data_IF_346124348074
#
_entry.id   IF_346124348074
#
_cell.length_a   1.000
_cell.length_b   1.000
_cell.length_c   1.000
_cell.angle_alpha   90.00
_cell.angle_beta   90.00
_cell.angle_gamma   90.00
#
_symmetry.space_group_name_H-M   'P 1'
#
loop_
_entity.id
_entity.type
_entity.pdbx_description
1 polymer ?
#
# COMPACT_ATOMS: atom_id res chain seq x y z
N UNK A 1 2.36 -8.95 -5.32
CA UNK A 1 1.78 -10.05 -4.35
C UNK A 1 1.67 -10.14 -3.04
N UNK A 2 0.65 -10.69 -2.44
CA UNK A 2 0.57 -10.15 -0.94
C UNK A 2 1.04 -11.04 -0.33
N UNK A 3 0.25 -12.29 -0.69
CA UNK A 3 0.49 -13.56 -0.03
C UNK A 3 -0.77 -13.99 1.04
N UNK A 4 -0.38 -14.95 1.76
CA UNK A 4 -1.36 -14.61 3.22
C UNK A 4 -2.64 -14.98 2.68
N UNK A 5 -2.81 -16.35 1.79
CA UNK A 5 -4.34 -16.95 1.40
C UNK A 5 -4.73 -16.11 0.29
N UNK A 6 -3.96 -16.85 -0.79
CA UNK A 6 -3.85 -16.22 -2.19
C UNK A 6 -4.02 -17.45 -3.47
N UNK A 7 -5.19 -17.02 -4.58
CA UNK A 7 -5.02 -18.43 -5.64
C UNK A 7 -3.94 -18.37 -6.51
N UNK A 8 -3.40 -19.40 -6.77
CA UNK A 8 -1.68 -18.91 -8.13
C UNK A 8 -2.70 -20.27 -9.07
N UNK A 9 -2.57 -19.16 -10.46
CA UNK A 9 -3.13 -19.62 -11.21
C UNK A 9 -2.30 -20.81 -12.04
N UNK A 10 -2.50 -22.02 -12.35
CA UNK A 10 -1.76 -23.21 -12.86
C UNK A 10 -0.80 -22.72 -13.86
N UNK A 11 -1.29 -22.19 -14.86
CA UNK A 11 -0.34 -21.77 -16.00
C UNK A 11 0.49 -20.96 -15.78
N UNK A 12 0.35 -19.80 -14.83
CA UNK A 12 1.55 -19.07 -14.75
C UNK A 12 2.46 -19.65 -13.66
N UNK A 13 2.51 -20.88 -12.97
CA UNK A 13 2.81 -21.24 -11.86
C UNK A 13 4.19 -22.44 -12.64
N UNK A 14 2.93 -23.36 -14.08
CA UNK A 14 4.01 -24.71 -14.27
C UNK A 14 4.91 -23.89 -15.69
N UNK A 15 3.98 -22.83 -16.28
CA UNK A 15 4.83 -22.11 -17.71
C UNK A 15 6.05 -21.28 -17.34
N UNK A 16 5.75 -20.27 -16.27
CA UNK A 16 6.50 -19.54 -15.95
C UNK A 16 7.13 -19.37 -14.71
N UNK A 17 6.91 -19.64 -13.89
CA UNK A 17 7.65 -19.99 -12.39
C UNK A 17 8.59 -20.92 -11.91
N UNK A 18 7.61 -22.53 -12.14
CA UNK A 18 7.96 -23.40 -11.89
C UNK A 18 9.81 -24.13 -13.09
N UNK A 19 9.83 -23.31 -13.97
CA UNK A 19 11.69 -23.71 -14.66
C UNK A 19 12.39 -22.64 -13.74
N UNK A 20 12.59 -22.01 -13.67
CA UNK A 20 12.72 -20.85 -12.73
C UNK A 20 13.02 -20.36 -11.44
N UNK A 21 12.65 -21.16 -10.42
CA UNK A 21 12.49 -21.24 -9.37
C UNK A 21 13.48 -21.09 -9.04
N UNK A 22 14.22 -20.68 -7.56
CA UNK A 22 15.36 -20.41 -7.23
C UNK A 22 15.69 -21.67 -6.66
N UNK A 23 17.18 -22.02 -6.81
CA UNK A 23 17.51 -23.60 -6.37
C UNK A 23 18.18 -23.27 -5.20
N UNK A 24 18.53 -24.69 -4.24
CA UNK A 24 18.19 -24.98 -2.60
C UNK A 24 19.77 -23.95 -2.43
N UNK A 25 20.42 -23.31 -2.95
CA UNK A 25 21.32 -22.67 -2.45
C UNK A 25 20.72 -21.44 -2.12
N UNK A 26 19.89 -20.68 -2.95
CA UNK A 26 19.19 -19.36 -3.03
C UNK A 26 18.52 -19.19 -1.49
N UNK A 27 19.55 -18.36 -0.41
CA UNK A 27 18.79 -17.86 0.83
C UNK A 27 18.03 -16.45 0.43
N UNK A 28 16.56 -17.01 -0.59
CA UNK A 28 15.90 -16.03 -1.05
C UNK A 28 14.43 -16.12 -0.96
N UNK A 29 13.71 -15.61 -0.17
CA UNK A 29 11.76 -15.40 0.38
C UNK A 29 11.40 -15.67 -1.10
N UNK A 30 10.59 -16.78 -1.06
CA UNK A 30 9.87 -16.94 -2.66
C UNK A 30 8.91 -15.83 -2.99
N UNK A 31 8.01 -15.35 -1.61
CA UNK A 31 7.50 -14.13 -2.02
C UNK A 31 8.23 -13.41 -2.53
N UNK A 32 9.34 -12.52 -1.84
CA UNK A 32 10.17 -11.14 -2.57
C UNK A 32 10.39 -11.85 -3.76
N UNK A 33 11.23 -13.07 -4.04
CA UNK A 33 11.27 -13.20 -5.33
C UNK A 33 10.18 -13.00 -6.57
N UNK A 34 8.51 -13.42 -5.84
CA UNK A 34 8.03 -13.22 -6.54
C UNK A 34 7.14 -12.29 -7.02
N UNK A 35 7.74 -10.97 -6.27
CA UNK A 35 7.74 -9.68 -5.94
C UNK A 35 8.76 -8.44 -7.51
N UNK A 36 9.58 -9.50 -7.25
CA UNK A 36 10.58 -8.50 -8.64
C UNK A 36 9.98 -8.32 -9.98
N UNK A 37 10.62 -7.41 -10.59
CA UNK A 37 10.03 -7.35 -12.23
C UNK A 37 10.34 -9.00 -13.02
N UNK A 38 10.91 -8.85 -12.88
CA UNK A 38 10.98 -10.43 -14.11
C UNK A 38 10.27 -11.46 -14.06
N UNK A 39 9.31 -11.67 -12.58
CA UNK A 39 8.31 -12.33 -12.36
C UNK A 39 7.13 -11.73 -12.18
N UNK A 40 7.42 -10.58 -11.63
CA UNK A 40 5.46 -10.08 -11.42
C UNK A 40 5.34 -9.28 -13.36
N UNK A 41 6.63 -9.13 -14.22
CA UNK A 41 6.24 -8.21 -15.42
C UNK A 41 5.11 -7.14 -15.11
N UNK A 42 4.96 -6.49 -14.43
CA UNK A 42 3.46 -5.23 -14.47
C UNK A 42 2.39 -5.97 -13.68
N UNK A 43 2.55 -7.16 -13.48
CA UNK A 43 1.17 -7.80 -13.41
C UNK A 43 0.73 -6.95 -11.95
N UNK A 44 -0.64 -7.51 -11.67
CA UNK A 44 -1.33 -7.06 -10.32
C UNK A 44 -2.37 -8.01 -9.36
N UNK A 45 -2.50 -7.89 -8.61
CA UNK A 45 -3.29 -8.78 -7.59
C UNK A 45 -4.51 -8.00 -7.02
N UNK A 46 -5.71 -8.71 -7.19
CA UNK A 46 -6.76 -8.02 -6.47
C UNK A 46 -6.63 -8.48 -5.31
N UNK A 47 -7.68 -6.97 -4.12
CA UNK A 47 -7.04 -7.27 -2.47
C UNK A 47 -8.49 -7.08 -2.55
N UNK A 48 -9.01 -7.54 -1.29
CA UNK A 48 -10.28 -6.98 -0.46
C UNK A 48 -10.17 -5.37 0.20
N UNK A 49 -10.54 -4.73 0.88
CA UNK A 49 -10.52 -3.60 1.40
C UNK A 49 -10.60 -4.07 3.10
N UNK A 50 -11.13 -4.95 3.12
CA UNK A 50 -11.17 -5.90 4.60
C UNK A 50 -10.79 -7.08 4.00
N UNK A 51 -9.48 -7.58 5.21
CA UNK A 51 -8.80 -8.94 5.02
C UNK A 51 -9.67 -10.30 5.29
N UNK A 52 -9.66 -11.12 4.65
CA UNK A 52 -9.84 -12.47 4.85
C UNK A 52 -9.04 -13.75 5.29
N UNK A 53 -8.19 -13.10 5.57
CA UNK A 53 -7.28 -13.75 6.47
C UNK A 53 -6.64 -13.27 7.75
N UNK A 54 -6.32 -13.33 8.58
CA UNK A 54 -5.39 -12.84 9.90
C UNK A 54 -4.20 -13.97 10.20
N UNK A 55 -2.96 -12.68 10.13
CA UNK A 55 -1.94 -13.49 10.82
C UNK A 55 -1.51 -14.18 12.48
N UNK A 56 -1.76 -14.80 12.77
CA UNK A 56 -1.61 -15.21 14.58
C UNK A 56 -0.46 -15.55 15.01
N UNK A 57 0.51 -16.20 13.76
CA UNK A 57 1.95 -16.63 14.37
C UNK A 57 3.00 -15.50 14.61
N UNK A 58 3.28 -15.70 15.95
CA UNK A 58 4.60 -14.98 16.72
C UNK A 58 5.89 -15.30 17.13
N UNK A 59 5.62 -16.97 16.66
CA UNK A 59 7.14 -17.64 16.76
C UNK A 59 7.48 -17.78 15.38
N UNK A 60 8.17 -17.76 14.42
CA UNK A 60 8.06 -17.97 12.99
C UNK A 60 10.09 -17.75 12.52
N UNK A 61 10.00 -18.13 11.12
CA UNK A 61 11.37 -17.56 10.59
C UNK A 61 11.95 -16.15 10.59
N UNK A 62 11.19 -14.87 10.49
CA UNK A 62 11.46 -13.69 10.50
C UNK A 62 10.05 -12.97 11.19
N UNK A 63 9.97 -13.19 12.11
CA UNK A 63 8.66 -12.94 13.02
C UNK A 63 9.14 -13.17 14.79
N UNK A 64 8.40 -12.20 15.66
CA UNK A 64 8.58 -12.10 16.92
C UNK A 64 7.38 -10.99 17.50
N UNK A 65 7.61 -10.94 18.32
CA UNK A 65 6.37 -10.40 19.52
C UNK A 65 6.14 -9.22 19.34
N UNK A 66 7.58 -8.42 18.86
CA UNK A 66 7.58 -6.55 19.04
C UNK A 66 6.75 -6.52 17.41
N UNK A 67 7.38 -7.15 16.37
CA UNK A 67 6.76 -6.78 15.00
C UNK A 67 5.58 -7.81 14.83
N UNK A 68 4.82 -8.65 15.32
CA UNK A 68 3.59 -8.58 15.30
C UNK A 68 2.77 -7.88 15.83
N UNK A 69 2.88 -7.41 17.29
CA UNK A 69 2.42 -6.46 17.56
C UNK A 69 2.40 -5.00 16.81
N UNK A 70 3.21 -4.52 16.28
CA UNK A 70 3.30 -3.32 15.54
C UNK A 70 2.71 -3.18 14.30
N UNK A 71 2.52 -4.28 13.49
CA UNK A 71 2.15 -4.39 12.29
C UNK A 71 1.36 -5.54 12.48
N UNK A 72 0.72 -6.58 13.10
CA UNK A 72 -0.18 -7.34 12.29
C UNK A 72 -0.98 -7.52 13.55
N UNK A 73 -1.12 -7.40 15.15
CA UNK A 73 -1.88 -7.35 15.81
C UNK A 73 -3.47 -6.25 15.59
N UNK A 74 -3.26 -5.53 14.93
CA UNK A 74 -4.29 -4.43 14.37
C UNK A 74 -4.96 -4.44 13.13
N UNK A 75 -4.55 -5.36 12.82
CA UNK A 75 -4.85 -5.75 11.01
C UNK A 75 -6.47 -6.60 11.00
N UNK A 76 -7.00 -5.86 10.34
CA UNK A 76 -8.54 -5.66 9.99
C UNK A 76 -9.07 -6.96 9.36
N UNK A 77 -9.99 -7.84 10.22
CA UNK A 77 -10.40 -9.15 9.58
C UNK A 77 -11.65 -9.15 9.92
N UNK A 78 -12.46 -9.29 8.63
CA UNK A 78 -13.79 -9.57 8.63
C UNK A 78 -14.77 -10.53 9.14
N UNK A 79 -15.56 -10.40 9.95
CA UNK A 79 -16.12 -11.58 10.51
C UNK A 79 -17.72 -11.48 9.93
N UNK A 80 -18.18 -10.58 9.19
CA UNK A 80 -19.56 -10.95 8.40
C UNK A 80 -19.50 -11.92 7.54
N UNK A 81 -20.68 -13.22 7.73
CA UNK A 81 -20.48 -14.10 6.29
C UNK A 81 -21.19 -13.76 5.43
N UNK A 82 -21.20 -14.60 4.19
CA UNK A 82 -21.84 -14.30 2.96
C UNK A 82 -22.24 -12.74 2.21
N UNK A 83 -20.56 -12.11 2.41
CA UNK A 83 -20.94 -10.87 1.90
C UNK A 83 -20.74 -10.86 0.15
N UNK A 84 -21.82 -9.90 -0.55
CA UNK A 84 -22.02 -10.12 -1.70
C UNK A 84 -20.88 -9.24 -2.08
N UNK A 85 -19.82 -9.39 -3.15
CA UNK A 85 -18.98 -8.03 -3.97
C UNK A 85 -20.03 -7.21 -4.50
N UNK A 86 -19.34 -6.03 -4.12
CA UNK A 86 -20.11 -5.05 -5.25
C UNK A 86 -19.10 -4.92 -6.18
N UNK A 87 -20.00 -4.99 -7.92
CA UNK A 87 -19.25 -4.67 -9.20
C UNK A 87 -18.25 -5.26 -9.62
N UNK A 88 -18.04 -6.54 -9.56
CA UNK A 88 -16.60 -7.00 -9.88
C UNK A 88 -16.21 -7.19 -10.71
N UNK A 89 -17.12 -6.86 -12.10
CA UNK A 89 -16.21 -6.56 -13.22
C UNK A 89 -15.42 -5.40 -13.93
N UNK A 90 -16.06 -4.62 -13.00
CA UNK A 90 -14.69 -3.03 -12.73
C UNK A 90 -13.84 -3.01 -12.10
N UNK A 91 -13.22 -4.33 -11.78
CA UNK A 91 -11.56 -4.81 -11.24
C UNK A 91 -10.92 -5.40 -12.97
N UNK A 92 -11.38 -5.03 -13.54
CA UNK A 92 -10.85 -5.55 -15.18
C UNK A 92 -10.16 -4.31 -15.56
N UNK A 93 -8.36 -4.43 -15.82
CA UNK A 93 -7.60 -3.43 -16.08
C UNK A 93 -8.39 -2.26 -16.74
N UNK A 94 -8.96 -2.07 -17.84
CA UNK A 94 -9.79 -0.67 -18.09
C UNK A 94 -10.45 -0.38 -17.87
N UNK A 95 -11.87 -1.14 -17.04
CA UNK A 95 -12.86 -0.72 -16.40
C UNK A 95 -12.27 -0.21 -14.86
N UNK A 96 -11.10 -0.69 -14.34
CA UNK A 96 -10.64 -0.13 -12.85
C UNK A 96 -10.41 1.28 -13.07
N UNK A 97 -9.65 1.47 -14.18
CA UNK A 97 -9.24 3.35 -14.55
C UNK A 97 -10.47 3.85 -14.67
N UNK A 98 -11.60 3.70 -15.27
CA UNK A 98 -12.62 4.14 -15.26
C UNK A 98 -13.30 4.50 -13.80
N UNK A 99 -13.06 3.64 -13.21
CA UNK A 99 -13.77 3.28 -11.84
C UNK A 99 -12.92 4.41 -11.05
N UNK A 100 -11.68 4.55 -10.91
CA UNK A 100 -10.81 5.56 -10.58
C UNK A 100 -10.50 6.76 -10.84
N UNK A 101 -10.86 6.92 -12.01
CA UNK A 101 -11.52 8.59 -12.65
C UNK A 101 -12.80 9.16 -12.26
N UNK A 102 -12.92 7.78 -12.06
CA UNK A 102 -15.23 8.30 -11.24
C UNK A 102 -14.48 8.77 -9.82
N UNK A 103 -13.84 7.81 -9.08
CA UNK A 103 -13.58 8.23 -7.98
C UNK A 103 -12.47 9.66 -7.30
N UNK A 104 -11.84 9.85 -8.69
CA UNK A 104 -11.10 11.21 -8.28
C UNK A 104 -12.07 12.32 -8.99
N UNK A 105 -12.96 12.03 -10.00
CA UNK A 105 -13.64 13.17 -10.45
C UNK A 105 -14.70 13.77 -8.68
N UNK A 106 -15.00 12.83 -7.98
CA UNK A 106 -16.22 12.81 -6.94
C UNK A 106 -15.28 13.28 -5.64
N UNK A 107 -14.06 13.24 -5.91
CA UNK A 107 -13.37 13.31 -4.43
C UNK A 107 -13.25 15.13 -4.05
N UNK A 108 -12.92 15.44 -3.35
CA UNK A 108 -12.62 16.54 -2.67
C UNK A 108 -11.84 16.96 -1.98
N UNK A 109 -11.28 17.75 -2.78
CA UNK A 109 -9.83 18.03 -2.61
C UNK A 109 -9.39 18.84 -1.09
N UNK A 110 -8.59 17.68 -0.73
CA UNK A 110 -8.12 18.65 1.15
C UNK A 110 -7.80 19.87 1.23
N UNK A 111 -7.09 20.46 2.40
CA UNK A 111 -6.33 21.67 2.72
C UNK A 111 -4.73 21.35 2.65
N UNK A 112 -4.30 21.64 1.50
CA UNK A 112 -2.74 21.04 1.61
C UNK A 112 -1.71 21.99 2.83
N UNK A 113 -2.14 23.07 3.41
CA UNK A 113 -1.60 23.91 4.18
C UNK A 113 -1.67 22.95 5.53
N UNK A 114 -2.70 21.89 5.96
CA UNK A 114 -2.69 21.39 7.38
C UNK A 114 -1.55 19.69 7.24
N UNK A 115 -1.58 20.10 8.39
CA UNK A 115 -0.67 18.85 8.34
C UNK A 115 -1.40 17.51 8.46
N UNK A 116 -1.09 16.42 7.71
CA UNK A 116 -1.52 15.42 6.84
C UNK A 116 -1.27 14.20 7.78
N UNK A 117 -0.59 14.30 8.91
CA UNK A 117 -0.55 13.59 10.19
C UNK A 117 -1.32 13.48 11.16
N UNK A 118 -2.33 14.79 11.07
CA UNK A 118 -3.54 15.26 12.24
C UNK A 118 -4.56 14.68 11.55
N UNK A 119 -5.43 14.57 12.84
CA UNK A 119 -7.00 14.10 12.46
C UNK A 119 -7.46 15.48 12.38
N UNK A 120 -6.91 16.82 12.10
CA UNK A 120 -7.79 18.29 11.58
C UNK A 120 -7.58 17.59 9.98
N UNK A 121 -6.63 17.33 9.60
CA UNK A 121 -6.29 17.01 8.11
C UNK A 121 -7.66 16.61 7.52
N UNK A 122 -8.81 16.00 8.07
CA UNK A 122 -9.97 15.22 7.46
C UNK A 122 -11.27 16.45 8.15
N UNK A 123 -12.08 17.18 7.24
CA UNK A 123 -13.36 17.23 8.12
C UNK A 123 -14.10 15.95 8.79
N UNK A 124 -14.63 16.39 10.21
CA UNK A 124 -15.75 15.63 10.69
C UNK A 124 -16.77 15.11 10.03
N UNK A 125 -16.58 14.22 9.47
CA UNK A 125 -17.76 13.64 8.14
C UNK A 125 -17.74 12.24 8.17
N UNK A 126 -18.73 11.29 7.40
CA UNK A 126 -18.30 9.95 7.43
C UNK A 126 -19.06 9.59 5.90
N UNK A 127 -18.73 8.67 5.20
CA UNK A 127 -19.10 8.11 4.13
C UNK A 127 -18.71 9.18 3.12
N UNK A 128 -17.82 10.18 2.81
CA UNK A 128 -17.23 11.18 1.91
C UNK A 128 -15.97 10.17 1.34
N UNK A 129 -15.68 11.11 0.00
CA UNK A 129 -14.40 10.89 -0.92
C UNK A 129 -13.36 12.23 -0.68
N UNK A 130 -12.19 11.95 0.06
CA UNK A 130 -11.83 13.07 0.01
C UNK A 130 -10.17 12.29 -0.67
N UNK A 131 -9.00 13.37 -1.39
CA UNK A 131 -8.00 12.80 -2.09
C UNK A 131 -7.14 14.63 -1.64
N UNK A 132 -6.06 13.70 -1.64
CA UNK A 132 -4.61 14.36 -1.17
C UNK A 132 -3.45 14.16 -2.34
N UNK A 133 -2.79 15.02 -2.55
CA UNK A 133 -1.68 14.87 -3.58
C UNK A 133 -0.27 14.96 -2.33
N UNK A 134 0.74 13.96 -2.92
CA UNK A 134 2.05 14.06 -2.23
C UNK A 134 3.17 14.17 -3.30
N UNK A 135 4.01 14.38 -2.88
CA UNK A 135 5.25 14.63 -3.95
C UNK A 135 5.70 13.63 -4.54
N UNK A 136 5.94 12.84 -5.62
CA UNK A 136 6.80 11.89 -6.22
C UNK A 136 6.85 11.89 -7.55
N UNK A 137 8.55 12.30 -7.64
CA UNK A 137 8.62 12.64 -8.77
C UNK A 137 9.42 11.83 -9.68
N UNK A 138 9.20 10.71 -8.94
CA UNK A 138 9.89 8.90 -10.07
C UNK A 138 9.00 8.26 -9.72
N UNK A 139 8.87 7.07 -10.33
CA UNK A 139 8.17 5.84 -10.10
C UNK A 139 8.52 5.21 -8.79
N UNK A 140 9.97 5.56 -8.42
CA UNK A 140 10.57 4.81 -7.27
C UNK A 140 10.61 6.15 -6.21
N UNK A 141 10.35 7.04 -6.37
CA UNK A 141 10.53 8.03 -5.36
C UNK A 141 9.10 8.17 -4.57
N UNK A 142 8.94 7.10 -2.89
CA UNK A 142 7.89 6.64 -1.92
C UNK A 142 8.21 7.95 -0.94
N UNK A 143 9.71 8.89 -1.11
CA UNK A 143 9.96 9.17 0.10
C UNK A 143 9.07 9.83 1.19
N UNK A 144 8.04 10.51 0.60
CA UNK A 144 6.63 11.51 1.26
C UNK A 144 5.91 10.33 1.53
N UNK A 145 5.42 9.16 0.96
CA UNK A 145 4.57 8.12 1.33
C UNK A 145 4.83 7.38 2.20
N UNK A 146 6.34 6.95 2.68
CA UNK A 146 6.36 5.93 3.75
C UNK A 146 6.56 7.02 5.12
N UNK A 147 6.58 8.38 4.58
CA UNK A 147 6.45 9.05 5.84
C UNK A 147 4.94 9.73 6.73
N UNK A 148 4.40 9.40 5.55
CA UNK A 148 2.79 9.72 5.70
C UNK A 148 1.87 7.95 6.22
N UNK A 149 2.91 7.17 6.02
CA UNK A 149 2.44 6.22 6.42
C UNK A 149 2.59 5.04 7.58
N UNK A 150 3.85 5.23 8.00
CA UNK A 150 4.57 6.02 9.31
C UNK A 150 3.62 6.83 10.27
N UNK A 151 3.46 7.98 9.90
CA UNK A 151 2.34 8.54 10.88
C UNK A 151 0.81 8.36 10.92
N UNK A 152 0.26 7.98 9.74
CA UNK A 152 -0.81 6.96 9.97
C UNK A 152 -1.09 6.05 10.59
N UNK A 153 0.02 5.35 10.58
CA UNK A 153 0.54 4.52 11.97
C UNK A 153 -0.30 2.84 10.91
N UNK A 154 0.01 2.67 9.75
CA UNK A 154 -0.13 1.42 8.73
C UNK A 154 1.92 1.37 8.49
N UNK A 155 1.31 0.44 7.56
CA UNK A 155 2.76 -0.56 6.93
C UNK A 155 3.26 0.42 6.47
N UNK A 156 4.87 0.92 6.73
CA UNK A 156 5.47 1.71 6.39
C UNK A 156 6.97 1.26 6.19
N UNK A 157 7.24 -0.21 6.01
CA UNK A 157 8.41 -0.98 5.85
C UNK A 157 8.87 -1.34 4.53
N UNK A 158 8.08 -1.29 3.26
CA UNK A 158 8.66 -1.58 2.22
C UNK A 158 7.21 -1.13 1.60
N UNK A 159 7.00 -0.22 0.49
CA UNK A 159 6.01 0.24 0.07
C UNK A 159 4.81 -0.73 -0.66
N UNK A 160 3.97 -0.62 0.07
CA UNK A 160 2.74 -1.10 -0.87
C UNK A 160 1.01 -0.54 -0.96
N UNK A 161 0.54 -1.15 -1.50
CA UNK A 161 -1.12 -0.54 -1.75
C UNK A 161 -0.91 0.10 -2.86
N UNK A 162 -0.08 0.55 -3.40
CA UNK A 162 0.26 1.76 -4.93
C UNK A 162 -0.66 0.73 -5.73
N UNK A 163 -1.41 1.41 -6.84
CA UNK A 163 -1.81 1.02 -8.16
C UNK A 163 -1.16 2.63 -9.02
N UNK A 164 0.11 2.56 -9.78
CA UNK A 164 0.08 3.64 -10.53
C UNK A 164 0.12 4.63 -10.04
N UNK A 165 0.63 4.70 -8.47
CA UNK A 165 1.00 6.40 -8.07
C UNK A 165 -0.35 6.91 -7.04
N UNK A 166 -1.15 6.09 -7.18
CA UNK A 166 -3.01 6.10 -5.99
C UNK A 166 -2.17 5.38 -4.64
N UNK A 167 -2.74 5.60 -3.39
CA UNK A 167 -3.04 4.65 -2.50
C UNK A 167 -4.58 5.08 -2.70
N UNK A 168 -5.20 3.80 -1.65
CA UNK A 168 -6.85 3.64 -1.50
C UNK A 168 -6.71 3.30 0.23
N UNK A 169 -7.13 4.14 1.15
CA UNK A 169 -7.44 3.87 2.27
C UNK A 169 -8.83 4.70 3.23
N UNK A 170 -8.78 3.91 4.47
CA UNK A 170 -10.08 4.73 4.96
C UNK A 170 -9.11 6.23 5.76
N UNK A 171 -9.63 6.95 6.19
CA UNK A 171 -9.80 7.53 7.38
C UNK A 171 -10.85 8.23 7.79
N UNK A 172 -11.25 8.07 9.26
CA UNK A 172 -12.89 8.45 9.71
C UNK A 172 -14.25 8.06 9.11
N UNK A 173 -13.84 6.74 8.50
CA UNK A 173 -15.06 6.21 7.46
C UNK A 173 -15.01 6.66 6.48
N UNK A 174 -14.48 7.77 6.01
CA UNK A 174 -14.39 8.70 4.64
C UNK A 174 -13.22 7.49 3.27
N UNK A 175 -13.53 7.59 2.62
CA UNK A 175 -12.84 7.34 1.32
C UNK A 175 -11.42 8.21 1.28
N UNK A 176 -10.52 7.65 1.30
CA UNK A 176 -8.92 8.81 1.40
C UNK A 176 -8.21 7.88 0.07
N UNK A 177 -8.13 8.79 -0.92
CA UNK A 177 -6.87 9.01 -2.08
C UNK A 177 -6.01 10.09 -2.09
N UNK A 178 -4.46 9.08 -2.24
CA UNK A 178 -3.29 9.45 -1.81
C UNK A 178 -2.35 9.74 -3.67
N UNK A 179 -2.58 10.90 -4.20
CA UNK A 179 -1.93 10.52 -5.60
C UNK A 179 -0.37 11.34 -6.01
N UNK A 180 0.39 10.61 -6.51
CA UNK A 180 1.86 10.70 -6.65
C UNK A 180 2.12 11.73 -6.88
N UNK A 181 2.15 12.82 -7.11
CA UNK A 181 2.38 13.74 -8.28
C UNK A 181 4.45 14.46 -8.75
N UNK A 182 4.76 14.46 -9.63
CA UNK A 182 4.00 14.22 -11.09
C UNK A 182 4.17 13.34 -11.71
N UNK A 183 4.80 11.99 -10.85
CA UNK A 183 4.75 10.49 -11.58
C UNK A 183 3.76 9.87 -11.82
N UNK A 184 2.64 9.88 -11.03
CA UNK A 184 1.21 9.44 -11.55
C UNK A 184 0.40 9.64 -12.20
N UNK A 185 0.11 8.97 -13.49
CA UNK A 185 -1.17 9.52 -14.83
C UNK A 185 -2.37 10.25 -13.97
N UNK A 186 -2.75 10.05 -12.89
CA UNK A 186 -4.12 10.75 -12.07
C UNK A 186 -3.30 12.36 -11.21
N UNK A 187 -1.85 12.98 -11.63
CA UNK A 187 -1.88 13.89 -11.26
C UNK A 187 -1.97 15.12 -11.94
N UNK A 188 -3.06 14.78 -13.29
CA UNK A 188 -4.00 15.53 -14.23
C UNK A 188 -5.42 16.26 -13.27
N UNK A 189 -5.73 15.24 -12.22
CA UNK A 189 -6.77 15.92 -11.45
C UNK A 189 -6.28 16.91 -10.03
N UNK A 190 -4.87 17.08 -10.01
CA UNK A 190 -4.49 18.20 -9.37
C UNK A 190 -4.67 19.78 -9.64
N UNK A 191 -5.34 20.14 -8.90
CA UNK A 191 -5.66 21.19 -9.34
C UNK A 191 -4.42 22.63 -8.94
N UNK A 192 -4.40 23.66 -9.99
CA UNK A 192 -3.08 24.61 -10.10
C UNK A 192 -2.52 25.11 -8.64
N UNK A 193 -3.46 25.53 -7.55
CA UNK A 193 -3.49 26.11 -6.71
C UNK A 193 -3.22 24.96 -5.30
N UNK A 194 -2.76 23.63 -5.75
CA UNK A 194 -2.42 22.51 -5.05
C UNK A 194 -1.07 22.62 -4.88
N UNK A 195 -0.23 22.78 -3.79
CA UNK A 195 1.44 22.35 -4.07
C UNK A 195 1.48 21.07 -3.20
N UNK A 196 1.88 19.95 -4.22
CA UNK A 196 1.61 18.62 -3.33
C UNK A 196 2.83 18.44 -1.68
N UNK A 197 2.25 17.69 -0.76
CA UNK A 197 2.82 17.57 0.20
C UNK A 197 4.29 16.63 -0.15
N UNK A 198 5.03 17.41 0.82
CA UNK A 198 6.37 16.64 1.24
C UNK A 198 6.49 16.37 2.37
N UNK A 199 6.89 15.22 3.12
CA UNK A 199 7.24 15.15 3.81
C UNK A 199 8.69 14.30 3.70
N UNK A 200 9.76 14.45 4.73
CA UNK A 200 10.95 13.87 5.21
C UNK A 200 11.19 13.53 6.29
N UNK A 201 11.97 12.19 6.11
CA UNK A 201 12.48 11.47 7.36
C UNK A 201 12.68 12.32 8.32
N UNK A 202 12.93 12.47 9.38
CA UNK A 202 14.17 12.91 10.93
C UNK A 202 15.14 12.67 10.46
N UNK A 203 16.14 13.51 10.58
CA UNK A 203 17.35 13.41 10.47
C UNK A 203 17.77 12.17 11.92
N UNK A 204 18.76 11.45 10.76
CA UNK A 204 19.37 10.20 11.72
C UNK A 204 20.39 11.13 12.82
N UNK A 205 20.04 10.45 14.05
CA UNK A 205 20.50 10.71 15.01
C UNK A 205 22.30 10.34 14.79
N UNK A 206 23.12 10.76 14.29
CA UNK A 206 24.40 10.38 14.53
C UNK A 206 24.71 10.18 15.89
N UNK A 207 24.85 9.06 16.53
CA UNK A 207 25.31 8.63 17.56
C UNK A 207 24.04 7.81 18.90
N UNK A 208 23.47 6.44 18.49
CA UNK A 208 23.66 5.55 19.57
C UNK A 208 24.58 4.58 19.27
N UNK A 209 25.41 4.17 20.32
CA UNK A 209 25.95 2.89 20.42
C UNK A 209 25.60 1.71 20.73
N UNK A 210 25.70 0.53 19.92
CA UNK A 210 25.05 -0.50 20.20
C UNK A 210 24.50 -1.49 19.51
N UNK A 211 24.79 -1.68 18.51
CA UNK A 211 24.76 -3.36 18.31
C UNK A 211 25.92 -4.01 17.51
N UNK A 212 26.69 -4.13 18.29
CA UNK A 212 28.23 -5.17 18.08
C UNK A 212 27.54 -6.32 17.66
N UNK A 213 28.31 -6.43 16.72
CA UNK A 213 28.68 -7.96 16.18
C UNK A 213 28.20 -9.64 17.22
N UNK A 214 27.30 -10.04 16.68
CA UNK A 214 27.57 -11.05 17.02
C UNK A 214 26.82 -12.42 15.74
N UNK A 215 28.51 -12.73 16.27
CA UNK A 215 28.61 -14.24 15.39
C UNK A 215 27.86 -14.96 14.61
#
# INVERSE_FOLDING_TARGET
>A
MPGLGWVLRRSLYKEELEPKWPTPEKLWDWDMWMRMPEQRRGRECIIPDVSRSYHFGIVGLNMNGYFHEAYFKKHKFNTVPGVQLRNVDSLKKDAYEVEVHRLLSEAEVLDHSKNPCEDSFLPDTEGHTYVAFIRMEKDDDFTTWTQLAKCLRIWDLDVRGNHRGLWRLFRKKNHFLVVGVPASPYSVKKPPSITPIFLEPPPKEEGAPGAAEQT
#
